data_IF_026671156906
#
_entry.id   IF_026671156906
#
_cell.length_a   1.000
_cell.length_b   1.000
_cell.length_c   1.000
_cell.angle_alpha   90.00
_cell.angle_beta   90.00
_cell.angle_gamma   90.00
#
_symmetry.space_group_name_H-M   'P 1'
#
loop_
_entity.id
_entity.type
_entity.pdbx_description
1 polymer ?
#
# COMPACT_ATOMS: atom_id res chain seq x y z
N UNK A 1 22.88 -17.32 5.22
CA UNK A 1 22.45 -16.28 5.39
C UNK A 1 22.22 -15.83 4.17
N UNK A 2 20.36 -15.81 4.08
CA UNK A 2 19.15 -15.37 2.83
C UNK A 2 19.07 -14.29 2.77
N UNK A 3 18.92 -13.52 1.95
CA UNK A 3 18.61 -12.28 1.43
C UNK A 3 16.60 -12.18 1.47
N UNK A 4 16.04 -11.66 2.19
CA UNK A 4 14.61 -11.62 2.76
C UNK A 4 14.04 -11.34 1.33
N UNK A 5 14.87 -10.53 0.61
CA UNK A 5 14.07 -9.73 -1.01
C UNK A 5 14.30 -10.77 -1.77
N UNK A 6 15.08 -11.34 -2.50
CA UNK A 6 14.82 -11.46 -3.70
C UNK A 6 15.63 -13.02 -3.01
N UNK A 7 15.48 -13.94 -2.32
CA UNK A 7 15.87 -15.39 -1.30
C UNK A 7 17.18 -16.12 -1.48
N UNK A 8 18.45 -15.26 -2.61
CA UNK A 8 19.02 -15.89 -2.71
C UNK A 8 20.41 -15.83 -1.54
N UNK A 9 21.09 -16.59 -1.47
CA UNK A 9 22.04 -16.67 -0.05
C UNK A 9 23.35 -15.11 -0.52
N UNK A 10 24.24 -14.91 0.29
CA UNK A 10 25.24 -14.23 -0.22
C UNK A 10 25.35 -13.21 0.31
N UNK A 11 23.97 -12.67 0.44
CA UNK A 11 23.87 -10.90 0.61
C UNK A 11 22.27 -10.49 1.86
N UNK A 12 22.56 -9.41 2.02
CA UNK A 12 21.39 -8.54 3.12
C UNK A 12 20.40 -8.14 2.21
N UNK A 13 19.41 -8.19 2.49
CA UNK A 13 17.92 -7.00 1.92
C UNK A 13 18.86 -5.81 1.60
N UNK A 14 19.95 -4.70 2.12
CA UNK A 14 20.39 -3.63 1.77
C UNK A 14 20.81 -3.83 0.52
N UNK A 15 21.46 -5.08 0.47
CA UNK A 15 22.96 -4.95 -1.06
C UNK A 15 22.25 -5.82 -2.02
N UNK A 16 21.00 -5.90 -1.80
CA UNK A 16 19.99 -6.63 -2.94
C UNK A 16 19.68 -5.79 -3.87
N UNK A 17 20.46 -5.99 -5.08
CA UNK A 17 20.21 -5.08 -7.02
C UNK A 17 19.18 -5.61 -7.75
N UNK A 18 18.15 -7.02 -6.98
CA UNK A 18 17.10 -6.89 -7.08
C UNK A 18 15.69 -5.49 -6.97
N UNK A 19 14.89 -5.67 -7.57
CA UNK A 19 13.43 -4.72 -7.15
C UNK A 19 13.24 -4.92 -6.16
N UNK A 20 12.38 -4.39 -5.00
CA UNK A 20 11.84 -4.39 -3.77
C UNK A 20 10.70 -5.58 -3.94
N UNK A 21 10.81 -7.06 -3.92
CA UNK A 21 9.93 -7.44 -4.03
C UNK A 21 8.81 -7.55 -3.23
N UNK A 22 7.21 -7.73 -3.49
CA UNK A 22 5.97 -8.38 -2.49
C UNK A 22 5.47 -9.35 -3.02
N UNK A 23 5.14 -10.21 -2.44
CA UNK A 23 4.40 -11.50 -2.88
C UNK A 23 3.25 -11.49 -2.11
N UNK A 24 2.22 -11.84 -3.07
CA UNK A 24 0.74 -11.88 -2.90
C UNK A 24 -0.60 -12.63 -3.17
N UNK A 25 -1.88 -12.55 -3.30
CA UNK A 25 -2.29 -13.25 -4.13
C UNK A 25 -3.57 -12.64 -4.49
N UNK A 26 -4.11 -13.33 -5.65
CA UNK A 26 -5.30 -12.16 -6.25
C UNK A 26 -6.29 -13.37 -6.25
N UNK A 27 -7.09 -13.36 -4.88
CA UNK A 27 -8.38 -13.70 -4.50
C UNK A 27 -9.67 -13.55 -5.89
N UNK A 28 -10.19 -14.47 -6.55
CA UNK A 28 -11.32 -14.35 -7.19
C UNK A 28 -12.23 -15.43 -6.59
N UNK A 29 -13.66 -15.43 -7.18
CA UNK A 29 -14.89 -15.92 -7.05
C UNK A 29 -15.47 -15.83 -8.27
N UNK A 30 -16.17 -17.08 -8.50
CA UNK A 30 -17.56 -16.78 -9.20
C UNK A 30 -18.86 -16.85 -8.63
N UNK A 31 -19.39 -15.79 -8.83
CA UNK A 31 -20.58 -15.28 -7.92
C UNK A 31 -21.33 -16.09 -8.59
N UNK A 32 -22.40 -16.74 -7.55
CA UNK A 32 -23.41 -17.53 -8.02
C UNK A 32 -24.57 -17.55 -8.85
N UNK A 33 -24.75 -15.98 -9.18
CA UNK A 33 -25.99 -15.19 -9.78
C UNK A 33 -25.09 -14.89 -11.50
N UNK A 34 -25.12 -15.94 -12.22
CA UNK A 34 -24.53 -15.17 -13.27
C UNK A 34 -23.08 -15.22 -13.88
N UNK A 35 -22.49 -16.51 -13.21
CA UNK A 35 -21.17 -17.08 -13.11
C UNK A 35 -20.25 -16.09 -13.41
N UNK A 36 -20.15 -14.45 -13.15
CA UNK A 36 -19.45 -13.47 -13.38
C UNK A 36 -18.19 -13.57 -12.20
N UNK A 37 -16.90 -13.27 -12.55
CA UNK A 37 -15.72 -13.44 -11.53
C UNK A 37 -15.96 -12.18 -10.97
N UNK A 38 -15.73 -12.13 -9.64
CA UNK A 38 -14.92 -11.52 -8.83
C UNK A 38 -13.98 -11.32 -8.18
N UNK A 39 -13.47 -10.03 -7.84
CA UNK A 39 -12.43 -10.04 -7.47
C UNK A 39 -11.73 -9.51 -5.72
N UNK A 40 -11.08 -9.90 -4.74
CA UNK A 40 -10.98 -9.45 -3.77
C UNK A 40 -10.05 -7.84 -3.58
N UNK A 41 -10.42 -7.14 -3.54
CA UNK A 41 -9.68 -6.07 -3.20
C UNK A 41 -9.29 -5.72 -1.81
N UNK A 42 -8.51 -5.21 -1.27
CA UNK A 42 -8.26 -4.55 0.13
C UNK A 42 -7.92 -2.96 0.06
N UNK A 43 -8.02 -2.24 0.77
CA UNK A 43 -8.26 -0.81 0.57
C UNK A 43 -7.23 -0.88 2.07
N UNK A 44 -5.95 -0.05 1.43
CA UNK A 44 -5.49 0.53 2.80
C UNK A 44 -6.21 1.52 3.75
N UNK A 45 -5.41 1.28 4.98
CA UNK A 45 -5.90 2.14 6.05
C UNK A 45 -5.71 3.57 5.75
N UNK A 46 -4.47 3.91 5.63
CA UNK A 46 -3.46 5.09 4.81
C UNK A 46 -2.93 4.71 2.99
N UNK A 47 -3.04 6.17 2.75
CA UNK A 47 -2.39 6.24 1.39
C UNK A 47 -0.70 6.02 1.91
N UNK A 48 -0.31 5.97 0.88
CA UNK A 48 0.93 5.47 0.81
C UNK A 48 1.90 6.73 0.74
N UNK A 49 1.32 8.04 -0.08
CA UNK A 49 1.50 9.10 0.21
C UNK A 49 1.56 9.55 1.44
N UNK A 50 0.38 9.49 2.24
CA UNK A 50 0.32 10.12 3.83
C UNK A 50 1.04 9.17 4.34
N UNK A 51 1.68 8.13 5.11
CA UNK A 51 3.03 7.52 5.40
C UNK A 51 3.89 8.17 4.62
N UNK A 52 4.76 7.55 3.51
CA UNK A 52 5.63 8.44 3.11
C UNK A 52 6.12 9.79 3.59
N UNK A 53 4.75 10.70 3.52
CA UNK A 53 4.99 11.67 4.19
C UNK A 53 5.56 11.74 5.89
N UNK A 54 4.94 11.22 6.40
CA UNK A 54 4.97 11.13 7.92
C UNK A 54 5.92 10.59 7.99
N UNK A 55 6.91 9.75 7.50
CA UNK A 55 8.35 9.27 7.57
C UNK A 55 9.16 9.89 7.43
N UNK A 56 9.02 11.41 6.63
CA UNK A 56 10.01 11.76 6.17
C UNK A 56 10.47 11.46 4.42
N UNK A 57 10.11 10.53 3.94
CA UNK A 57 10.49 9.94 2.87
C UNK A 57 10.44 10.58 1.95
N UNK A 58 10.27 11.96 1.42
CA UNK A 58 11.11 12.64 -0.10
C UNK A 58 11.98 14.04 0.28
N UNK A 59 12.47 13.56 -1.45
CA UNK A 59 13.76 14.57 -1.26
C UNK A 59 13.21 16.21 -2.24
N UNK A 60 12.94 17.22 -1.70
CA UNK A 60 12.79 18.06 -2.56
C UNK A 60 11.30 18.09 -2.91
N UNK A 61 10.85 19.66 -3.26
CA UNK A 61 9.49 19.77 -3.68
C UNK A 61 8.52 19.10 -4.67
N UNK A 62 9.48 18.29 -5.60
CA UNK A 62 8.53 17.54 -6.47
C UNK A 62 7.91 16.43 -6.13
N UNK A 63 9.01 15.61 -5.54
CA UNK A 63 8.57 14.68 -4.69
C UNK A 63 7.77 14.52 -3.57
N UNK A 64 7.82 15.63 -3.15
CA UNK A 64 6.32 15.81 -1.63
C UNK A 64 5.32 16.40 -2.66
N UNK A 65 5.07 16.60 -3.78
CA UNK A 65 3.87 16.62 -4.37
C UNK A 65 3.37 15.35 -5.25
N UNK A 66 4.58 14.80 -5.29
CA UNK A 66 3.93 13.60 -6.07
C UNK A 66 3.29 12.55 -4.71
N UNK A 67 3.83 12.84 -3.91
CA UNK A 67 2.96 12.47 -2.49
C UNK A 67 1.95 12.85 -1.71
N UNK A 68 1.64 13.97 -1.98
CA UNK A 68 0.69 14.79 -1.72
C UNK A 68 -0.44 14.46 -3.00
N UNK A 69 -0.49 14.56 -4.24
CA UNK A 69 -1.16 14.21 -4.99
C UNK A 69 -1.67 12.31 -4.83
N UNK A 70 -1.14 11.66 -4.17
CA UNK A 70 -1.42 10.36 -3.55
C UNK A 70 -2.56 10.38 -2.67
N UNK A 71 -2.40 11.57 -1.62
CA UNK A 71 -3.14 11.28 -0.45
C UNK A 71 -4.69 11.68 -0.94
N UNK A 72 -5.30 11.33 0.51
CA UNK A 72 -6.94 11.63 0.39
C UNK A 72 -7.24 13.23 0.76
N UNK A 73 -8.29 13.38 0.21
CA UNK A 73 -8.77 14.79 0.90
C UNK A 73 -8.57 15.26 2.57
N UNK A 74 -9.32 14.04 3.10
CA UNK A 74 -9.44 14.06 4.40
C UNK A 74 -7.85 14.06 5.20
N UNK A 75 -6.85 13.41 4.54
CA UNK A 75 -5.21 13.18 5.21
C UNK A 75 -4.45 14.28 4.45
N UNK A 76 -4.81 15.22 4.14
CA UNK A 76 -4.86 16.37 3.92
C UNK A 76 -4.79 17.22 4.81
N UNK A 77 -5.97 17.53 5.08
CA UNK A 77 -6.88 18.01 6.04
C UNK A 77 -6.25 17.63 7.70
N UNK A 78 -5.99 16.29 7.91
CA UNK A 78 -5.05 15.41 9.14
C UNK A 78 -3.98 16.14 9.21
N UNK A 79 -2.97 16.11 7.74
CA UNK A 79 -1.60 16.67 8.01
C UNK A 79 -1.38 18.19 8.14
N UNK A 80 -2.49 18.94 7.60
CA UNK A 80 -2.91 20.28 8.20
C UNK A 80 -2.70 20.61 9.45
N UNK A 81 -3.65 20.02 10.31
CA UNK A 81 -4.25 20.20 11.22
C UNK A 81 -3.67 19.79 12.36
N UNK A 82 -3.24 17.92 12.39
CA UNK A 82 -3.51 17.62 13.70
C UNK A 82 -1.52 17.31 13.79
N UNK A 83 -1.35 17.53 15.13
CA UNK A 83 0.03 17.54 15.56
C UNK A 83 0.58 16.25 15.49
N UNK A 84 1.88 16.35 14.87
CA UNK A 84 2.66 15.13 14.34
C UNK A 84 2.70 13.99 15.17
N UNK A 85 3.11 13.86 16.56
CA UNK A 85 2.90 13.03 17.38
C UNK A 85 1.88 12.30 17.23
N UNK A 86 0.63 12.93 17.74
CA UNK A 86 -0.73 12.15 16.93
C UNK A 86 -0.76 11.47 15.95
N UNK A 87 -0.39 12.05 14.96
CA UNK A 87 -0.87 11.07 13.94
C UNK A 87 0.16 10.44 13.71
N UNK A 88 1.59 10.38 14.43
CA UNK A 88 2.54 9.40 14.55
C UNK A 88 2.00 8.33 14.80
N UNK A 89 1.53 8.56 16.91
CA UNK A 89 0.80 7.29 17.03
C UNK A 89 -0.83 6.87 16.71
N UNK A 90 -1.36 7.36 15.38
CA UNK A 90 -2.06 7.30 15.22
C UNK A 90 -1.61 5.77 14.09
N UNK A 91 -0.85 6.49 13.02
CA UNK A 91 -0.51 5.56 12.03
C UNK A 91 0.46 4.13 12.23
N UNK A 92 0.58 3.81 13.36
CA UNK A 92 1.31 2.85 13.94
C UNK A 92 0.57 2.28 14.95
N UNK A 93 -0.51 2.95 15.07
CA UNK A 93 -1.28 2.05 16.21
C UNK A 93 -0.95 1.07 17.51
N UNK A 94 -0.37 2.10 18.13
CA UNK A 94 0.47 1.33 19.34
C UNK A 94 2.00 2.05 19.63
N UNK A 95 2.71 0.77 20.51
CA UNK A 95 3.98 1.05 20.36
C UNK A 95 5.06 0.81 20.00
N UNK A 96 5.88 1.29 18.85
CA UNK A 96 6.49 1.31 17.50
C UNK A 96 7.69 0.64 18.21
N UNK A 97 7.96 -0.30 17.06
CA UNK A 97 9.39 -0.43 17.12
C UNK A 97 10.47 0.19 17.24
N UNK A 98 11.55 -0.47 18.06
CA UNK A 98 13.12 0.53 17.65
C UNK A 98 13.38 1.27 16.47
N UNK A 99 13.12 0.14 15.31
CA UNK A 99 13.21 1.26 13.89
C UNK A 99 12.42 2.36 13.79
N UNK A 100 11.09 2.18 14.50
CA UNK A 100 10.19 3.35 14.43
C UNK A 100 10.34 4.94 15.43
N UNK A 101 11.18 4.34 15.84
CA UNK A 101 11.77 5.29 17.06
C UNK A 101 12.88 5.87 16.49
N UNK A 102 13.53 5.24 16.28
CA UNK A 102 15.02 5.48 15.40
C UNK A 102 14.60 6.86 13.63
N UNK A 103 13.66 6.91 13.23
CA UNK A 103 13.17 7.65 12.37
C UNK A 103 12.32 8.68 13.10
N UNK A 104 11.37 8.61 14.04
CA UNK A 104 11.05 9.40 14.26
C UNK A 104 11.47 11.32 14.80
N UNK A 105 12.30 10.92 15.03
CA UNK A 105 13.11 12.72 15.21
C UNK A 105 13.21 13.09 13.66
N UNK A 106 13.99 12.85 13.28
CA UNK A 106 13.72 12.78 11.80
C UNK A 106 12.59 13.14 11.23
N UNK A 107 11.85 12.27 10.88
CA UNK A 107 10.03 12.48 10.36
C UNK A 107 9.68 13.64 10.51
N UNK A 108 9.76 13.73 12.27
CA UNK A 108 9.33 15.12 13.06
C UNK A 108 9.30 16.26 12.68
N UNK A 109 10.98 16.51 12.31
CA UNK A 109 11.92 18.02 11.99
C UNK A 109 11.66 18.42 10.37
N UNK A 110 11.27 17.05 9.56
CA UNK A 110 10.73 17.33 8.09
C UNK A 110 9.75 17.55 8.28
N UNK A 111 8.74 17.21 8.47
CA UNK A 111 7.30 17.57 8.71
C UNK A 111 7.13 18.90 9.73
N UNK A 112 7.45 19.22 10.64
CA UNK A 112 7.42 20.22 11.51
C UNK A 112 7.98 21.88 10.20
N UNK A 113 8.73 21.25 9.78
CA UNK A 113 9.64 22.44 8.94
C UNK A 113 8.48 22.72 7.58
N UNK A 114 7.46 21.67 7.15
CA UNK A 114 6.64 21.79 6.39
C UNK A 114 5.55 22.84 6.87
N UNK A 115 5.26 22.88 7.93
CA UNK A 115 4.21 23.52 8.50
C UNK A 115 4.83 25.02 8.80
N UNK A 116 5.82 25.30 9.13
CA UNK A 116 6.42 26.93 9.17
C UNK A 116 6.56 27.50 8.12
N UNK A 117 5.28 28.60 8.58
CA UNK A 117 5.28 29.59 7.43
C UNK A 117 6.21 30.71 7.29
N UNK A 118 6.76 30.80 6.12
CA UNK A 118 7.91 31.49 5.60
C UNK A 118 7.59 32.89 6.21
N UNK A 119 8.68 33.77 6.76
CA UNK A 119 8.27 35.09 7.06
C UNK A 119 9.03 36.33 6.47
N UNK A 120 9.43 35.94 4.92
CA UNK A 120 10.00 36.91 4.22
C UNK A 120 9.22 37.11 3.25
N UNK A 121 7.64 37.21 3.11
CA UNK A 121 7.24 38.16 2.82
C UNK A 121 6.50 39.43 3.28
N UNK A 122 6.37 41.02 2.89
CA UNK A 122 5.95 42.01 4.19
C UNK A 122 4.12 41.56 2.96
N UNK A 123 3.72 40.40 2.53
CA UNK A 123 2.20 39.81 2.90
C UNK A 123 1.63 40.06 3.73
N UNK A 124 0.65 40.05 4.03
CA UNK A 124 -0.26 39.63 5.48
C UNK A 124 -0.58 38.30 5.07
N UNK A 125 -0.40 37.34 4.55
CA UNK A 125 -0.95 35.80 4.08
C UNK A 125 0.02 34.94 3.84
N UNK A 126 1.29 34.57 4.85
CA UNK A 126 2.14 33.35 4.51
C UNK A 126 1.61 32.15 4.61
N UNK A 127 1.59 31.32 3.51
CA UNK A 127 1.29 29.97 3.55
C UNK A 127 2.58 29.20 3.68
N UNK A 128 2.23 27.94 4.46
CA UNK A 128 2.93 27.15 4.76
C UNK A 128 3.52 26.51 3.54
N UNK A 129 4.72 25.94 3.63
CA UNK A 129 4.84 25.00 2.32
C UNK A 129 3.96 23.67 2.30
N UNK A 130 3.22 23.08 3.35
CA UNK A 130 2.42 21.88 3.27
C UNK A 130 0.69 22.46 2.54
N UNK A 131 0.93 23.72 3.16
CA UNK A 131 -0.66 24.35 2.60
C UNK A 131 -0.64 24.95 0.97
N UNK A 132 0.44 25.05 0.70
CA UNK A 132 1.20 25.14 -0.95
C UNK A 132 1.05 24.04 -1.53
N UNK A 133 1.78 23.05 -1.67
CA UNK A 133 1.65 21.65 -2.35
C UNK A 133 0.39 21.00 -2.24
N UNK A 134 -0.40 21.08 -1.22
CA UNK A 134 -2.04 20.88 -1.07
C UNK A 134 -2.82 21.63 -1.63
N UNK A 135 -2.52 23.30 -1.87
CA UNK A 135 -3.38 23.64 -2.95
C UNK A 135 -3.32 23.39 -4.29
N UNK A 136 -1.71 22.70 -4.85
CA UNK A 136 -1.02 22.63 -6.00
C UNK A 136 -1.90 21.19 -6.37
N UNK A 137 -2.19 20.89 -5.43
CA UNK A 137 -2.71 19.54 -5.88
C UNK A 137 -4.21 19.27 -6.79
N UNK A 138 -4.52 18.17 -8.07
CA UNK A 138 -5.44 18.64 -8.65
C UNK A 138 -6.17 17.24 -8.56
N UNK A 139 -5.42 16.65 -7.43
CA UNK A 139 -6.09 14.90 -7.05
C UNK A 139 -7.04 15.32 -6.28
N UNK A 140 -8.43 14.29 -6.47
CA UNK A 140 -9.19 14.40 -5.45
C UNK A 140 -9.79 13.15 -4.71
N UNK A 141 -8.83 12.56 -4.19
CA UNK A 141 -9.05 11.29 -3.62
C UNK A 141 -9.93 11.15 -2.16
N UNK A 142 -11.04 10.58 -2.24
CA UNK A 142 -11.78 10.34 -1.03
C UNK A 142 -11.51 9.54 -0.33
N UNK A 143 -10.86 8.06 -0.88
CA UNK A 143 -10.60 6.72 0.06
C UNK A 143 -8.81 6.50 -0.73
N UNK A 144 -8.11 5.87 0.41
CA UNK A 144 -6.83 5.26 -0.21
C UNK A 144 -6.67 4.45 -0.86
N UNK A 145 -5.34 3.93 -1.47
CA UNK A 145 -5.49 3.01 -2.76
C UNK A 145 -6.11 1.92 -2.55
N UNK A 146 -6.88 1.03 -3.44
CA UNK A 146 -7.11 0.20 -3.06
C UNK A 146 -5.97 -1.42 -4.13
N UNK A 147 -5.79 -2.43 -3.91
CA UNK A 147 -4.90 -3.21 -4.64
C UNK A 147 -4.96 -4.78 -4.19
N UNK A 148 -4.29 -5.34 -4.14
CA UNK A 148 -4.37 -6.78 -3.90
C UNK A 148 -3.70 -7.31 -3.01
N UNK A 149 -3.94 -8.56 -1.78
CA UNK A 149 -3.28 -8.27 -0.31
C UNK A 149 -1.99 -8.43 -0.76
N UNK A 150 -0.85 -8.36 -0.58
CA UNK A 150 0.23 -8.61 -1.03
C UNK A 150 1.40 -8.17 0.45
N UNK A 151 2.88 -8.79 0.70
CA UNK A 151 3.52 -8.13 1.38
C UNK A 151 5.11 -8.56 1.66
N UNK A 152 5.86 -8.26 2.12
CA UNK A 152 7.58 -8.51 2.27
C UNK A 152 7.43 -10.14 2.47
N UNK A 153 8.31 -11.19 2.24
CA UNK A 153 8.92 -12.22 2.52
C UNK A 153 9.85 -11.71 4.16
N UNK A 154 9.66 -12.77 5.09
CA UNK A 154 10.81 -13.65 5.82
C UNK A 154 11.64 -13.69 4.90
N UNK A 155 13.21 -14.11 5.92
CA UNK A 155 14.17 -14.83 5.47
C UNK A 155 14.21 -16.29 5.22
N UNK A 156 13.05 -16.91 6.13
CA UNK A 156 12.90 -17.88 6.11
C UNK A 156 11.68 -18.64 5.45
N UNK A 157 10.91 -17.72 4.69
CA UNK A 157 9.39 -18.56 3.40
C UNK A 157 10.30 -18.25 2.55
N UNK A 158 8.84 -19.21 1.84
CA UNK A 158 8.95 -19.62 0.53
C UNK A 158 8.41 -18.43 -0.24
N UNK A 159 8.24 -17.65 -1.20
CA UNK A 159 7.67 -16.78 -2.15
C UNK A 159 6.20 -17.36 -1.95
N UNK A 160 5.66 -18.24 -2.31
CA UNK A 160 4.00 -18.80 -2.39
C UNK A 160 3.89 -18.48 -0.68
N UNK A 161 4.28 -19.45 0.22
CA UNK A 161 4.38 -18.96 1.82
C UNK A 161 4.35 -17.58 2.26
N UNK A 162 4.98 -16.86 2.06
CA UNK A 162 5.07 -15.36 2.19
C UNK A 162 3.55 -14.69 1.85
N UNK A 163 3.27 -14.92 0.51
CA UNK A 163 1.83 -14.50 -0.25
C UNK A 163 0.68 -14.92 0.42
N UNK A 164 0.35 -16.26 1.28
CA UNK A 164 -0.37 -16.82 1.43
C UNK A 164 -0.59 -16.62 2.99
N UNK A 165 0.10 -15.99 3.84
CA UNK A 165 0.57 -15.58 4.44
C UNK A 165 -0.18 -13.96 4.78
N UNK A 166 1.26 -12.72 3.92
CA UNK A 166 0.16 -11.85 3.68
C UNK A 166 -1.54 -11.91 3.57
N UNK A 167 -1.87 -12.85 2.78
CA UNK A 167 -3.62 -12.58 2.13
C UNK A 167 -4.21 -13.28 3.91
N UNK A 168 -3.69 -14.20 4.64
CA UNK A 168 -4.43 -14.18 5.88
C UNK A 168 -4.20 -12.91 6.95
N UNK A 169 -3.35 -12.19 6.89
CA UNK A 169 -3.04 -10.78 7.54
C UNK A 169 -3.86 -9.32 7.03
N UNK A 170 -3.82 -9.80 5.68
CA UNK A 170 -4.50 -8.45 5.47
C UNK A 170 -5.69 -8.59 4.59
N UNK A 171 -6.54 -10.18 4.27
CA UNK A 171 -7.80 -10.23 4.03
C UNK A 171 -8.57 -11.04 4.78
N UNK A 172 -7.68 -11.72 5.58
CA UNK A 172 -8.67 -13.15 6.82
C UNK A 172 -8.78 -14.28 5.91
N UNK A 173 -8.08 -14.46 5.21
CA UNK A 173 -8.55 -15.72 4.00
C UNK A 173 -7.27 -16.74 4.71
N UNK A 174 -7.86 -17.89 4.99
CA UNK A 174 -6.81 -18.69 4.86
C UNK A 174 -6.71 -19.80 4.26
N UNK A 175 -4.72 -20.20 4.20
CA UNK A 175 -4.53 -21.29 3.14
C UNK A 175 -5.74 -22.47 2.59
N UNK A 176 -6.03 -22.50 3.73
CA UNK A 176 -7.44 -24.15 3.42
C UNK A 176 -8.58 -23.35 2.65
N UNK A 177 -8.72 -22.12 2.48
CA UNK A 177 -10.11 -21.48 1.64
C UNK A 177 -9.61 -21.27 0.27
N UNK A 178 -7.66 -21.27 -0.30
CA UNK A 178 -7.48 -20.89 -1.33
C UNK A 178 -6.80 -21.96 -2.14
N UNK A 179 -7.80 -22.17 -3.82
CA UNK A 179 -7.22 -22.96 -4.38
C UNK A 179 -6.36 -22.20 -5.68
N UNK A 180 -4.83 -22.54 -5.58
CA UNK A 180 -4.44 -21.83 -6.35
C UNK A 180 -4.25 -22.36 -7.71
N UNK A 181 -4.22 -21.27 -8.48
CA UNK A 181 -4.50 -21.85 -10.15
C UNK A 181 -3.74 -21.69 -11.18
N UNK A 182 -2.33 -20.89 -10.33
CA UNK A 182 -0.67 -20.71 -11.23
C UNK A 182 0.18 -20.78 -10.49
N UNK A 183 0.50 -21.62 -10.19
CA UNK A 183 1.65 -21.98 -8.94
C UNK A 183 2.79 -22.10 -9.52
N UNK A 184 3.10 -22.31 -10.70
CA UNK A 184 4.32 -22.17 -11.23
C UNK A 184 4.43 -20.60 -11.98
N UNK A 185 3.84 -20.22 -12.60
CA UNK A 185 3.94 -19.13 -13.61
C UNK A 185 3.10 -17.95 -12.31
N UNK A 186 3.69 -17.13 -11.32
CA UNK A 186 3.00 -15.78 -10.56
C UNK A 186 2.45 -14.73 -11.79
N UNK A 187 1.86 -13.88 -11.47
CA UNK A 187 1.45 -12.64 -12.95
C UNK A 187 2.46 -11.45 -11.74
N UNK A 188 3.25 -10.65 -12.87
CA UNK A 188 3.76 -9.72 -12.45
C UNK A 188 3.78 -8.76 -12.58
N UNK A 189 3.86 -7.57 -11.95
CA UNK A 189 3.67 -6.02 -12.13
C UNK A 189 5.50 -5.68 -11.15
N UNK A 190 5.61 -4.57 -12.31
CA UNK A 190 7.32 -4.19 -12.31
C UNK A 190 6.80 -2.54 -12.42
N UNK A 191 7.27 -1.64 -11.22
CA UNK A 191 7.01 -0.37 -12.07
C UNK A 191 8.48 0.50 -11.18
N UNK A 192 8.61 1.76 -11.13
CA UNK A 192 9.56 2.66 -10.95
C UNK A 192 8.53 3.50 -9.84
N UNK A 193 8.47 3.42 -8.30
CA UNK A 193 7.94 4.51 -7.74
C UNK A 193 8.45 5.89 -7.68
N UNK A 194 7.89 6.54 -7.28
CA UNK A 194 7.90 8.08 -7.19
C UNK A 194 9.02 8.57 -6.30
N UNK A 195 10.00 7.30 -5.30
CA UNK A 195 10.83 7.77 -5.12
C UNK A 195 12.42 6.41 -5.77
N UNK A 196 11.83 6.81 -6.70
CA UNK A 196 12.88 6.42 -7.89
C UNK A 196 13.08 4.81 -8.10
N UNK A 197 13.23 3.96 -6.69
CA UNK A 197 13.36 2.47 -6.35
C UNK A 197 12.48 1.41 -7.35
N UNK A 198 12.89 0.56 -7.66
CA UNK A 198 12.24 -0.44 -8.57
C UNK A 198 11.71 -1.14 -7.73
N UNK A 199 10.25 -1.42 -7.89
CA UNK A 199 9.46 -2.55 -7.06
C UNK A 199 8.94 -3.43 -8.36
N UNK A 200 8.79 -4.78 -7.49
CA UNK A 200 8.26 -6.04 -8.42
C UNK A 200 7.38 -6.60 -7.40
N UNK A 201 5.86 -6.52 -7.87
CA UNK A 201 5.06 -7.99 -7.29
C UNK A 201 4.68 -8.63 -7.72
N UNK A 202 4.61 -10.12 -6.97
CA UNK A 202 3.96 -11.26 -7.93
C UNK A 202 3.30 -12.14 -7.12
N UNK A 203 2.17 -12.55 -8.24
CA UNK A 203 0.92 -12.65 -7.55
C UNK A 203 0.24 -14.03 -8.04
N UNK A 204 -0.10 -14.76 -7.31
CA UNK A 204 -0.45 -16.03 -7.46
C UNK A 204 -2.51 -15.59 -7.45
N UNK A 205 -3.17 -16.41 -8.83
CA UNK A 205 -4.24 -16.37 -8.75
C UNK A 205 -4.75 -17.49 -7.85
N UNK A 206 -5.75 -17.07 -7.24
CA UNK A 206 -6.72 -18.21 -5.90
C UNK A 206 -8.26 -18.22 -5.73
N UNK A 207 -8.81 -18.92 -6.73
CA UNK A 207 -10.43 -19.18 -6.67
C UNK A 207 -10.31 -19.63 -4.96
N UNK A 208 -11.92 -18.79 -4.39
CA UNK A 208 -12.28 -18.93 -3.40
C UNK A 208 -13.73 -19.46 -3.57
N UNK A 209 -14.11 -20.21 -2.39
CA UNK A 209 -15.64 -20.46 -2.46
C UNK A 209 -16.41 -19.59 -2.46
N UNK A 210 -17.28 -19.04 -3.28
CA UNK A 210 -18.52 -18.16 -3.07
C UNK A 210 -19.58 -17.93 -1.98
N UNK A 211 -19.24 -18.72 -0.99
CA UNK A 211 -19.78 -18.76 0.05
C UNK A 211 -18.70 -17.98 1.20
N UNK A 212 -17.97 -17.99 1.03
CA UNK A 212 -16.65 -17.44 1.98
C UNK A 212 -16.90 -15.94 2.63
N UNK A 213 -17.57 -15.36 3.05
CA UNK A 213 -17.59 -13.94 3.97
C UNK A 213 -16.23 -13.55 4.48
N UNK A 214 -15.55 -12.48 3.38
CA UNK A 214 -14.29 -12.02 3.88
C UNK A 214 -14.86 -10.98 4.35
N UNK A 215 -14.50 -9.86 5.87
CA UNK A 215 -14.61 -8.60 6.37
C UNK A 215 -13.69 -8.68 6.97
N UNK A 216 -13.39 -7.11 7.22
CA UNK A 216 -12.14 -6.80 8.31
C UNK A 216 -12.81 -7.18 10.03
N UNK A 217 -11.58 -7.77 10.56
CA UNK A 217 -11.64 -8.67 11.83
C UNK A 217 -10.88 -7.47 12.72
N UNK A 218 -11.66 -7.14 14.10
CA UNK A 218 -10.76 -6.17 14.67
C UNK A 218 -10.54 -7.22 15.54
N UNK A 219 -10.20 -8.64 15.67
CA UNK A 219 -9.03 -8.91 16.82
C UNK A 219 -7.77 -9.60 16.20
N UNK A 220 -8.02 -9.34 14.47
CA UNK A 220 -6.84 -9.97 13.59
C UNK A 220 -5.66 -8.00 13.61
N UNK A 221 -5.24 -8.13 14.52
CA UNK A 221 -4.43 -6.82 14.34
C UNK A 221 -3.57 -6.48 13.25
N UNK A 222 -3.04 -6.98 12.52
CA UNK A 222 -1.98 -6.84 11.17
C UNK A 222 -3.20 -6.12 10.82
N UNK A 223 -4.50 -6.76 10.18
CA UNK A 223 -5.29 -6.26 9.03
C UNK A 223 -6.04 -5.00 9.47
N UNK A 224 -6.02 -4.47 11.32
CA UNK A 224 -6.19 -3.77 11.65
C UNK A 224 -5.32 -2.32 11.24
N UNK A 225 -4.10 -2.96 11.39
CA UNK A 225 -3.24 -1.47 11.60
C UNK A 225 -2.90 -1.15 9.61
N UNK A 226 -3.22 -2.54 8.44
CA UNK A 226 -2.62 -1.97 7.12
C UNK A 226 -3.94 -1.65 6.78
N UNK A 227 -5.12 -2.42 6.64
CA UNK A 227 -6.61 -2.51 6.08
C UNK A 227 -6.96 -1.37 6.84
N UNK A 228 -8.12 -0.52 6.12
CA UNK A 228 -9.20 -0.08 5.71
C UNK A 228 -10.66 -0.45 5.03
N UNK A 229 -10.44 -1.51 4.38
CA UNK A 229 -11.68 -1.86 3.63
C UNK A 229 -11.04 -3.56 3.32
N UNK A 230 -11.92 -4.34 2.70
CA UNK A 230 -12.29 -5.63 2.11
C UNK A 230 -13.22 -5.77 1.17
N UNK A 231 -13.35 -5.96 0.00
CA UNK A 231 -13.90 -5.71 -0.89
C UNK A 231 -14.27 -6.88 -2.07
N UNK A 232 -15.50 -7.38 -2.77
CA UNK A 232 -15.52 -8.46 -3.30
C UNK A 232 -15.75 -7.22 -4.57
N UNK A 233 -15.33 -7.20 -6.10
CA UNK A 233 -15.35 -6.30 -7.35
C UNK A 233 -15.57 -6.78 -8.29
N UNK A 234 -16.72 -6.39 -9.47
CA UNK A 234 -16.33 -7.17 -10.90
C UNK A 234 -15.09 -6.88 -11.21
N UNK A 235 -14.48 -7.20 -12.51
CA UNK A 235 -13.85 -6.67 -13.54
C UNK A 235 -13.76 -5.20 -13.31
N UNK A 236 -14.91 -4.76 -13.80
CA UNK A 236 -14.96 -3.44 -14.14
C UNK A 236 -14.85 -2.45 -13.41
N UNK A 237 -15.77 -2.56 -12.22
CA UNK A 237 -15.76 -2.23 -10.68
C UNK A 237 -13.82 -2.16 -10.22
N UNK A 238 -13.11 -3.53 -10.11
CA UNK A 238 -11.57 -3.06 -9.68
C UNK A 238 -10.76 -2.75 -10.75
N UNK A 239 -11.42 -2.39 -11.67
CA UNK A 239 -10.48 -1.57 -13.11
C UNK A 239 -10.81 -0.09 -12.84
N UNK A 240 -11.79 0.67 -11.96
CA UNK A 240 -12.21 1.49 -11.98
C UNK A 240 -11.86 2.41 -10.22
N UNK A 241 -11.72 1.33 -9.35
CA UNK A 241 -11.25 1.07 -8.08
C UNK A 241 -9.84 1.70 -7.68
N UNK A 242 -9.20 0.91 -8.61
CA UNK A 242 -7.32 0.68 -8.87
C UNK A 242 -7.13 2.15 -9.84
N UNK A 243 -6.40 2.89 -9.11
CA UNK A 243 -5.74 4.33 -9.37
C UNK A 243 -5.41 4.36 -10.84
N UNK A 244 -5.77 5.42 -11.05
CA UNK A 244 -5.53 5.24 -12.85
C UNK A 244 -3.72 5.18 -13.25
N UNK A 245 -3.34 5.40 -12.19
CA UNK A 245 -1.12 5.62 -12.36
C UNK A 245 -0.90 4.55 -12.36
N UNK A 246 -1.52 3.94 -11.48
CA UNK A 246 -1.59 1.97 -11.08
C UNK A 246 -1.50 1.47 -12.60
N UNK A 247 -0.81 1.69 -13.39
CA UNK A 247 -0.85 1.08 -15.25
C UNK A 247 -0.90 -0.90 -15.01
N UNK A 248 0.57 -0.88 -14.40
CA UNK A 248 0.99 -2.03 -14.09
C UNK A 248 0.32 -2.98 -13.32
N UNK A 249 -0.75 -2.71 -12.46
CA UNK A 249 -1.53 -3.28 -11.82
C UNK A 249 -3.28 -3.64 -12.61
N UNK A 250 -3.43 -2.64 -12.85
CA UNK A 250 -4.54 -2.36 -13.79
C UNK A 250 -4.74 -3.99 -15.00
N UNK A 251 -3.13 -3.92 -15.23
CA UNK A 251 -2.54 -4.85 -16.53
C UNK A 251 -2.49 -6.24 -15.96
N UNK A 252 -2.21 -6.12 -14.72
CA UNK A 252 -2.01 -7.60 -13.83
C UNK A 252 -3.30 -7.92 -13.39
N UNK A 253 -3.96 -7.00 -13.50
CA UNK A 253 -6.03 -7.41 -13.48
C UNK A 253 -6.68 -8.43 -14.92
N UNK A 254 -6.05 -7.52 -15.98
CA UNK A 254 -6.61 -7.68 -17.21
C UNK A 254 -6.16 -9.25 -17.38
N UNK A 255 -4.77 -9.33 -16.95
CA UNK A 255 -4.15 -10.69 -17.29
C UNK A 255 -5.01 -12.05 -16.45
N UNK A 256 -4.90 -11.87 -15.62
CA UNK A 256 -6.06 -12.45 -14.43
C UNK A 256 -7.21 -12.97 -15.53
N UNK A 257 -7.84 -11.58 -15.29
CA UNK A 257 -9.21 -12.01 -16.26
C UNK A 257 -9.20 -12.91 -16.91
N UNK A 258 -8.66 -12.89 -17.70
CA UNK A 258 -8.01 -13.54 -19.19
C UNK A 258 -7.74 -15.04 -19.38
N UNK A 259 -7.34 -15.80 -17.43
CA UNK A 259 -6.90 -16.74 -16.91
C UNK A 259 -8.20 -17.79 -16.89
N UNK A 260 -9.57 -16.84 -16.15
CA UNK A 260 -11.00 -17.23 -15.57
C UNK A 260 -12.17 -17.39 -16.28
#
# INVERSE_FOLDING_TARGET
>A
MTCSNCGRPGHFFRECSEPITSLGIIPFRLNRVGAKTEWLLIRRRDSLGFIEIMRGKYDGAAALQSLIDQTTLTERERLKVTPFPDLWRELWNGPTSRRYHAEYEQAKTKFEALRTRSSSSSSSSSISVLEAVCAASSTGWTEPELGFPKGRRSSTETELACALRETYEEAGIHKRDLTIMNEREPLMEEFRGSNGISYRHRYWLAQVDPALVVRLDPENVDQVREVGDVRWCSTEEALTLIRPYNVEKRAVLKRAAALV
#
